data_IF_630642945541
#
_entry.id   IF_630642945541
#
_cell.length_a   1.000
_cell.length_b   1.000
_cell.length_c   1.000
_cell.angle_alpha   90.00
_cell.angle_beta   90.00
_cell.angle_gamma   90.00
#
_symmetry.space_group_name_H-M   'P 1'
#
loop_
_entity.id
_entity.type
_entity.pdbx_description
1 polymer ?
#
# COMPACT_ATOMS: atom_id res chain seq x y z
N UNK A 1 -65.11 -38.05 14.95
CA UNK A 1 -66.09 -37.06 15.77
C UNK A 1 -66.09 -35.90 16.06
N UNK A 2 -67.01 -35.09 14.94
CA UNK A 2 -68.01 -34.17 14.99
C UNK A 2 -67.61 -33.30 16.62
N UNK A 3 -67.20 -32.36 15.73
CA UNK A 3 -68.45 -31.27 15.48
C UNK A 3 -69.38 -30.40 16.47
N UNK A 4 -69.17 -29.14 16.58
CA UNK A 4 -70.36 -28.30 17.11
C UNK A 4 -70.69 -28.33 18.75
N UNK A 5 -70.80 -26.92 19.47
CA UNK A 5 -71.38 -26.00 18.85
C UNK A 5 -71.44 -24.55 20.18
N UNK A 6 -70.84 -23.30 19.90
CA UNK A 6 -72.32 -22.56 20.34
C UNK A 6 -72.80 -22.44 21.81
N UNK A 7 -72.88 -21.03 22.27
CA UNK A 7 -74.15 -20.50 21.84
C UNK A 7 -74.16 -19.06 23.40
N UNK A 8 -74.96 -18.33 23.39
CA UNK A 8 -74.84 -16.86 24.20
C UNK A 8 -73.91 -16.03 24.06
N UNK A 9 -74.83 -14.44 24.00
CA UNK A 9 -75.58 -13.89 23.57
C UNK A 9 -74.97 -12.28 23.43
N UNK A 10 -75.15 -11.90 22.01
CA UNK A 10 -76.60 -10.87 22.01
C UNK A 10 -76.28 -9.74 22.58
N UNK A 11 -76.44 -8.22 22.30
CA UNK A 11 -77.29 -8.20 21.14
C UNK A 11 -77.03 -6.22 21.20
N UNK A 12 -77.37 -6.21 20.20
CA UNK A 12 -77.80 -4.41 19.78
C UNK A 12 -76.76 -3.93 18.81
N UNK A 13 -76.87 -3.58 17.26
CA UNK A 13 -77.82 -2.71 16.49
C UNK A 13 -77.49 -1.35 17.37
N UNK A 14 -77.30 -0.32 16.38
CA UNK A 14 -77.35 0.33 14.78
C UNK A 14 -76.91 1.08 14.58
N UNK A 15 -76.73 1.45 13.03
CA UNK A 15 -76.41 2.82 12.14
C UNK A 15 -74.96 2.66 11.60
N UNK A 16 -74.84 2.81 10.50
CA UNK A 16 -75.74 2.87 9.18
C UNK A 16 -74.61 3.48 7.71
N UNK A 17 -74.83 2.03 6.74
CA UNK A 17 -74.61 2.30 5.37
C UNK A 17 -72.80 2.44 5.14
N UNK A 18 -72.48 1.84 3.77
CA UNK A 18 -73.06 1.16 3.04
C UNK A 18 -71.38 1.06 2.17
N UNK A 19 -71.07 -0.16 1.60
CA UNK A 19 -71.14 -1.41 0.75
C UNK A 19 -71.97 -0.48 -0.49
N UNK A 20 -71.46 -0.87 -1.83
CA UNK A 20 -70.49 -1.67 -2.41
C UNK A 20 -70.24 -1.04 -4.02
N UNK A 21 -69.37 -2.08 -4.09
CA UNK A 21 -69.53 -1.90 -5.79
C UNK A 21 -70.20 -2.88 -6.43
N UNK A 22 -70.02 -3.62 -7.59
CA UNK A 22 -69.12 -3.13 -9.08
C UNK A 22 -70.05 -3.39 -10.28
N UNK A 23 -69.52 -3.20 -11.78
CA UNK A 23 -69.59 -3.64 -12.87
C UNK A 23 -70.74 -4.37 -13.23
N UNK A 24 -71.14 -3.71 -15.06
CA UNK A 24 -70.64 -4.73 -15.93
C UNK A 24 -71.51 -4.12 -17.39
N UNK A 25 -70.96 -4.40 -18.50
CA UNK A 25 -71.67 -3.98 -20.19
C UNK A 25 -70.39 -2.98 -20.73
N UNK A 26 -69.89 -3.47 -21.60
CA UNK A 26 -69.68 -4.35 -23.19
C UNK A 26 -70.30 -3.73 -24.38
N UNK A 27 -69.18 -3.63 -25.15
CA UNK A 27 -68.73 -3.56 -26.58
C UNK A 27 -70.04 -2.64 -27.33
N UNK A 28 -69.50 -1.95 -28.16
CA UNK A 28 -69.41 -1.42 -29.75
C UNK A 28 -69.16 0.02 -29.86
N UNK A 29 -68.28 0.54 -30.86
CA UNK A 29 -67.81 -0.28 -31.98
C UNK A 29 -67.45 0.95 -32.52
N UNK A 30 -65.82 1.20 -33.28
CA UNK A 30 -65.77 2.17 -34.35
C UNK A 30 -65.02 3.46 -34.34
N UNK A 31 -63.90 3.62 -33.47
CA UNK A 31 -63.03 4.74 -34.22
C UNK A 31 -61.20 3.70 -33.93
N UNK A 32 -61.20 2.98 -34.62
CA UNK A 32 -59.87 1.66 -34.82
C UNK A 32 -58.86 2.34 -35.58
N UNK A 33 -59.46 3.34 -36.67
CA UNK A 33 -58.41 3.89 -37.58
C UNK A 33 -57.70 4.99 -38.17
N UNK A 34 -57.81 6.24 -37.11
CA UNK A 34 -56.77 7.32 -36.59
C UNK A 34 -56.53 7.52 -35.97
N UNK A 35 -55.19 7.20 -35.70
CA UNK A 35 -54.18 7.91 -35.02
C UNK A 35 -52.81 7.38 -35.13
N UNK A 36 -52.45 7.02 -36.06
CA UNK A 36 -51.13 6.84 -36.23
C UNK A 36 -50.10 7.83 -35.82
N UNK A 37 -49.50 8.00 -34.57
CA UNK A 37 -49.00 9.34 -33.87
C UNK A 37 -47.66 8.94 -34.60
N UNK A 38 -47.85 9.65 -35.95
CA UNK A 38 -46.96 10.67 -35.82
C UNK A 38 -45.79 11.35 -34.84
N UNK A 39 -45.06 10.80 -34.35
CA UNK A 39 -43.67 11.61 -34.11
C UNK A 39 -44.18 13.32 -34.39
N UNK A 40 -44.27 14.13 -34.08
CA UNK A 40 -43.78 15.44 -34.51
C UNK A 40 -42.82 15.88 -35.14
N UNK A 41 -42.33 16.13 -35.69
CA UNK A 41 -40.87 16.20 -36.41
C UNK A 41 -40.13 16.78 -35.47
N UNK A 42 -40.28 17.67 -34.74
CA UNK A 42 -39.95 17.93 -33.75
C UNK A 42 -39.12 16.92 -32.69
N UNK A 43 -40.11 15.86 -31.76
CA UNK A 43 -39.93 15.10 -31.08
C UNK A 43 -39.00 14.15 -31.65
N UNK A 44 -38.83 13.69 -32.74
CA UNK A 44 -37.84 12.85 -33.61
C UNK A 44 -36.66 13.73 -33.71
N UNK A 45 -36.51 14.69 -34.11
CA UNK A 45 -34.80 15.86 -33.67
C UNK A 45 -34.64 15.93 -32.53
N UNK A 46 -35.48 15.94 -31.29
CA UNK A 46 -35.53 15.92 -29.99
C UNK A 46 -34.56 14.25 -29.37
N UNK A 47 -35.04 13.51 -30.27
CA UNK A 47 -34.63 12.16 -30.08
C UNK A 47 -33.30 12.14 -30.30
N UNK A 48 -32.97 11.91 -32.04
CA UNK A 48 -31.84 11.68 -32.13
C UNK A 48 -30.62 13.06 -31.55
N UNK A 49 -31.17 14.08 -31.30
CA UNK A 49 -29.94 15.03 -30.20
C UNK A 49 -29.60 14.47 -29.30
N UNK A 50 -30.71 13.74 -28.24
CA UNK A 50 -30.38 12.77 -26.96
C UNK A 50 -29.67 11.62 -27.16
N UNK A 51 -29.56 11.02 -28.39
CA UNK A 51 -29.58 9.78 -28.60
C UNK A 51 -27.75 10.14 -28.93
N UNK A 52 -27.47 10.99 -29.88
CA UNK A 52 -25.97 11.68 -29.71
C UNK A 52 -25.49 12.21 -28.91
N UNK A 53 -25.96 12.90 -27.99
CA UNK A 53 -25.36 12.95 -26.24
C UNK A 53 -25.12 11.84 -25.43
N UNK A 54 -26.00 10.50 -25.61
CA UNK A 54 -26.03 9.68 -24.88
C UNK A 54 -24.87 8.67 -25.11
N UNK A 55 -24.17 9.02 -26.68
CA UNK A 55 -23.12 8.39 -27.16
C UNK A 55 -22.11 9.25 -26.75
N UNK A 56 -22.28 10.26 -26.92
CA UNK A 56 -20.96 11.52 -26.57
C UNK A 56 -20.61 10.94 -24.85
N UNK A 57 -21.52 11.29 -24.39
CA UNK A 57 -21.46 10.75 -22.79
C UNK A 57 -21.03 9.57 -22.22
N UNK A 58 -21.48 8.36 -23.11
CA UNK A 58 -21.10 6.94 -22.61
C UNK A 58 -19.39 7.23 -23.36
N UNK A 59 -19.33 7.39 -24.47
CA UNK A 59 -17.68 7.35 -24.77
C UNK A 59 -16.93 8.17 -23.95
N UNK A 60 -17.03 9.19 -23.46
CA UNK A 60 -16.39 10.09 -22.77
C UNK A 60 -16.29 9.03 -21.11
N UNK A 61 -17.79 8.41 -20.66
CA UNK A 61 -16.99 7.52 -19.52
C UNK A 61 -16.03 6.31 -19.90
N UNK A 62 -16.75 6.08 -20.96
CA UNK A 62 -15.28 5.09 -21.25
C UNK A 62 -13.93 5.20 -21.60
N UNK A 63 -13.86 6.16 -22.04
CA UNK A 63 -12.35 6.83 -22.27
C UNK A 63 -11.49 7.50 -20.99
N UNK A 64 -12.53 7.46 -19.88
CA UNK A 64 -11.75 8.73 -18.76
C UNK A 64 -11.29 7.12 -17.84
N UNK A 65 -12.12 5.87 -17.58
CA UNK A 65 -12.21 4.64 -17.22
C UNK A 65 -10.98 4.30 -17.78
N UNK A 66 -10.58 3.91 -18.96
CA UNK A 66 -9.50 3.38 -19.88
C UNK A 66 -8.19 4.11 -19.59
N UNK A 67 -8.35 5.48 -18.65
CA UNK A 67 -7.50 6.07 -19.23
C UNK A 67 -6.73 5.76 -17.63
N UNK A 68 -7.47 6.19 -16.31
CA UNK A 68 -7.42 5.86 -14.94
C UNK A 68 -7.01 4.44 -15.44
N UNK A 69 -7.55 3.05 -15.59
CA UNK A 69 -6.41 2.02 -15.57
C UNK A 69 -5.19 1.90 -16.20
N UNK A 70 -5.23 2.29 -17.25
CA UNK A 70 -3.65 2.64 -18.04
C UNK A 70 -2.45 3.44 -17.29
N UNK A 71 -3.19 4.60 -16.63
CA UNK A 71 -2.01 5.46 -15.88
C UNK A 71 -1.16 4.70 -14.95
N UNK A 72 -1.51 3.46 -14.05
CA UNK A 72 -0.49 2.65 -13.21
C UNK A 72 0.68 2.14 -14.13
N UNK A 73 0.32 1.23 -14.87
CA UNK A 73 1.34 0.49 -16.04
C UNK A 73 2.40 2.10 -16.48
N UNK A 74 1.77 2.40 -17.07
CA UNK A 74 2.39 3.18 -17.89
C UNK A 74 3.27 4.13 -16.94
N UNK A 75 2.96 4.66 -15.89
CA UNK A 75 3.82 5.35 -14.55
C UNK A 75 5.06 4.46 -13.98
N UNK A 76 4.79 3.21 -14.38
CA UNK A 76 5.84 2.26 -14.01
C UNK A 76 6.82 1.89 -14.77
N UNK A 77 6.31 2.15 -16.27
CA UNK A 77 7.09 2.21 -17.30
C UNK A 77 8.23 3.45 -17.51
N UNK A 78 7.20 4.30 -17.35
CA UNK A 78 8.06 5.53 -16.84
C UNK A 78 9.52 5.51 -15.80
N UNK A 79 9.25 4.73 -14.82
CA UNK A 79 10.09 4.96 -13.38
C UNK A 79 10.74 3.89 -13.57
N UNK A 80 10.46 2.83 -14.39
CA UNK A 80 10.98 2.11 -14.69
C UNK A 80 12.16 2.26 -15.89
N UNK A 81 11.91 3.61 -16.65
CA UNK A 81 12.90 3.82 -18.05
C UNK A 81 13.83 5.08 -17.46
N UNK A 82 12.89 5.99 -16.69
CA UNK A 82 13.84 7.04 -16.22
C UNK A 82 14.41 6.88 -14.60
N UNK A 83 14.33 5.66 -13.78
CA UNK A 83 15.04 5.67 -12.56
C UNK A 83 14.46 6.38 -11.55
N UNK A 84 13.34 7.57 -12.03
CA UNK A 84 12.96 7.83 -10.58
C UNK A 84 12.26 7.78 -9.69
N UNK A 85 12.74 6.56 -9.21
CA UNK A 85 11.92 5.80 -7.93
C UNK A 85 12.46 4.22 -7.46
N UNK A 86 13.65 4.33 -7.89
CA UNK A 86 14.44 3.38 -7.25
C UNK A 86 14.12 1.61 -7.41
N UNK A 87 12.98 1.34 -8.67
CA UNK A 87 12.55 -0.02 -8.47
C UNK A 87 13.41 -0.89 -8.38
N UNK A 88 13.66 -1.58 -7.41
CA UNK A 88 14.37 -2.79 -7.23
C UNK A 88 13.66 -3.99 -7.87
N UNK A 89 14.86 -4.44 -8.29
CA UNK A 89 14.19 -5.67 -9.13
C UNK A 89 14.15 -6.67 -7.89
N UNK A 90 12.72 -7.39 -8.10
CA UNK A 90 12.13 -8.78 -7.74
C UNK A 90 13.01 -9.64 -7.95
N UNK A 91 13.82 -9.76 -8.33
CA UNK A 91 14.88 -10.92 -8.59
C UNK A 91 15.91 -11.43 -7.68
N UNK A 92 16.07 -12.49 -7.26
CA UNK A 92 17.11 -12.64 -6.51
C UNK A 92 18.48 -13.20 -7.02
N UNK A 93 19.05 -12.03 -6.30
CA UNK A 93 20.79 -11.75 -6.50
C UNK A 93 21.56 -12.44 -6.09
N UNK A 94 21.11 -13.66 -5.88
CA UNK A 94 21.90 -14.67 -5.43
C UNK A 94 22.96 -15.09 -6.44
N UNK A 95 22.28 -14.74 -7.86
CA UNK A 95 23.41 -15.75 -8.85
C UNK A 95 24.31 -14.16 -9.87
N UNK A 96 23.99 -13.43 -9.39
CA UNK A 96 24.96 -11.97 -9.74
C UNK A 96 25.87 -12.24 -8.95
N UNK A 97 26.20 -12.91 -7.68
CA UNK A 97 27.51 -12.75 -6.57
C UNK A 97 28.12 -13.35 -7.46
N UNK A 98 27.82 -14.33 -8.00
CA UNK A 98 29.13 -15.27 -8.39
C UNK A 98 29.49 -15.11 -9.88
N UNK A 99 29.23 -13.73 -10.32
CA UNK A 99 30.03 -13.51 -11.64
C UNK A 99 30.83 -12.16 -11.59
N UNK A 100 30.29 -11.74 -10.47
CA UNK A 100 31.24 -10.06 -10.58
C UNK A 100 32.88 -9.91 -10.14
N UNK A 101 32.82 -9.82 -11.47
CA UNK A 101 34.71 -9.36 -11.86
C UNK A 101 35.09 -8.18 -10.50
N UNK A 102 35.60 -8.50 -9.51
CA UNK A 102 36.21 -7.33 -8.39
C UNK A 102 37.31 -6.47 -9.48
N UNK A 103 36.60 -5.00 -9.08
CA UNK A 103 37.30 -3.75 -9.65
C UNK A 103 37.60 -3.62 -8.60
N UNK A 104 39.04 -3.53 -8.57
CA UNK A 104 40.01 -3.29 -7.67
C UNK A 104 40.56 -2.10 -7.95
N UNK A 105 39.90 -1.20 -8.42
CA UNK A 105 40.80 0.13 -9.09
C UNK A 105 40.39 1.12 -8.28
N UNK A 106 39.05 0.79 -7.02
CA UNK A 106 38.55 2.48 -6.32
C UNK A 106 38.30 1.55 -4.95
N UNK A 107 38.61 2.14 -4.23
CA UNK A 107 38.54 1.73 -2.67
C UNK A 107 37.84 2.67 -1.93
N UNK A 108 36.41 2.16 -1.57
CA UNK A 108 35.37 2.82 -1.17
C UNK A 108 35.64 2.76 0.40
N UNK A 109 35.23 3.89 1.05
CA UNK A 109 35.07 4.36 2.86
C UNK A 109 33.89 4.02 3.26
N UNK A 110 33.80 2.98 3.83
CA UNK A 110 31.95 3.02 4.77
C UNK A 110 32.27 3.15 6.32
N UNK A 111 31.73 4.50 6.54
CA UNK A 111 31.25 4.97 7.35
C UNK A 111 30.34 4.33 7.94
N UNK A 112 30.36 3.51 9.60
CA UNK A 112 29.21 3.31 10.27
C UNK A 112 28.62 4.13 11.75
N UNK A 113 27.66 4.71 11.45
CA UNK A 113 27.03 5.69 12.25
C UNK A 113 25.86 5.03 13.21
N UNK A 114 25.59 5.33 14.52
CA UNK A 114 24.51 4.63 15.12
C UNK A 114 23.80 5.42 16.47
N UNK A 115 22.38 5.89 15.82
CA UNK A 115 21.98 6.45 17.13
C UNK A 115 20.90 5.67 17.41
N UNK A 116 20.18 6.33 18.24
CA UNK A 116 18.84 5.66 19.41
C UNK A 116 18.30 7.03 19.51
N UNK A 117 16.75 6.39 19.20
CA UNK A 117 15.63 7.34 19.22
C UNK A 117 15.42 7.87 20.81
N UNK A 118 14.97 8.85 20.97
CA UNK A 118 15.06 9.99 22.43
C UNK A 118 14.34 8.75 23.61
N UNK A 119 13.69 8.05 23.10
CA UNK A 119 12.71 6.82 24.34
C UNK A 119 13.80 6.00 24.63
N UNK A 120 14.36 5.65 23.98
CA UNK A 120 15.35 4.59 24.04
C UNK A 120 16.24 4.65 24.34
N UNK A 121 16.89 3.95 25.60
CA UNK A 121 17.69 3.79 26.63
C UNK A 121 18.66 2.83 26.47
N UNK A 122 18.96 2.41 25.32
CA UNK A 122 19.94 1.26 25.27
C UNK A 122 21.27 1.82 24.78
N UNK A 123 22.69 1.35 24.95
CA UNK A 123 23.39 1.61 24.52
C UNK A 123 24.24 1.43 23.05
N UNK A 124 23.76 1.98 22.19
CA UNK A 124 23.79 0.94 20.79
C UNK A 124 25.31 1.77 20.35
N UNK A 125 26.21 1.23 19.22
CA UNK A 125 27.39 2.08 19.00
C UNK A 125 28.08 1.17 18.24
N UNK A 126 29.01 1.23 17.02
CA UNK A 126 29.70 0.35 16.23
C UNK A 126 30.82 -0.15 16.56
N UNK A 127 30.88 -1.48 16.62
CA UNK A 127 32.44 -1.80 16.58
C UNK A 127 33.61 -1.55 15.67
N UNK A 128 33.36 -0.78 14.98
CA UNK A 128 34.45 -0.27 13.59
C UNK A 128 33.48 0.82 12.98
N UNK A 129 33.98 2.25 13.31
CA UNK A 129 33.84 3.43 12.50
C UNK A 129 33.56 3.75 11.07
N UNK A 130 34.83 2.71 10.59
CA UNK A 130 35.00 3.14 9.06
C UNK A 130 36.14 1.64 8.82
N UNK A 131 35.55 1.08 7.89
CA UNK A 131 35.85 0.19 7.03
C UNK A 131 36.14 0.51 5.56
N UNK A 132 37.26 0.10 4.79
CA UNK A 132 37.57 0.26 3.39
C UNK A 132 37.01 -1.29 2.57
N UNK A 133 35.99 -0.89 1.94
CA UNK A 133 36.23 -2.33 0.94
C UNK A 133 36.06 -1.73 -0.97
N UNK A 134 36.25 -2.86 -1.14
CA UNK A 134 36.46 -2.53 -2.93
C UNK A 134 34.80 -2.88 -3.54
N UNK A 135 34.33 -1.90 -4.44
CA UNK A 135 33.14 -2.36 -5.15
C UNK A 135 33.16 -3.42 -5.84
N UNK A 136 32.36 -5.09 -5.35
CA UNK A 136 32.14 -6.31 -5.39
C UNK A 136 32.76 -6.96 -4.77
N UNK A 137 33.58 -6.38 -3.57
CA UNK A 137 33.53 -6.92 -2.55
C UNK A 137 32.82 -7.51 -0.93
N UNK A 138 32.37 -8.46 -0.60
CA UNK A 138 31.38 -8.41 0.62
C UNK A 138 31.97 -8.19 1.68
N UNK A 139 31.31 -7.39 2.63
CA UNK A 139 32.56 -7.29 4.16
C UNK A 139 30.86 -7.72 5.02
N UNK A 140 31.49 -7.67 6.31
CA UNK A 140 31.33 -7.97 7.48
C UNK A 140 31.29 -6.72 8.50
N UNK A 141 30.44 -5.97 9.14
CA UNK A 141 30.69 -4.99 10.11
C UNK A 141 29.81 -5.57 11.62
N UNK A 142 30.29 -4.69 13.07
CA UNK A 142 29.73 -5.33 13.67
C UNK A 142 29.00 -3.69 14.76
N UNK A 143 27.61 -3.99 15.16
CA UNK A 143 27.52 -2.94 16.23
C UNK A 143 27.27 -3.96 17.35
N UNK A 144 27.28 -3.30 18.45
CA UNK A 144 27.19 -3.92 19.59
C UNK A 144 25.61 -2.94 20.43
N UNK A 145 24.95 -3.55 20.71
CA UNK A 145 23.82 -3.19 21.65
C UNK A 145 23.71 -3.76 22.94
N UNK A 146 23.48 -2.80 23.86
CA UNK A 146 23.35 -3.33 25.01
C UNK A 146 21.89 -2.70 25.92
N UNK A 147 21.38 -3.22 26.58
CA UNK A 147 20.71 -2.82 27.31
C UNK A 147 21.02 -2.31 28.80
N UNK A 148 20.95 -1.34 29.10
CA UNK A 148 21.01 -0.50 30.66
C UNK A 148 20.38 -0.85 31.98
N UNK A 149 19.20 -1.51 31.29
CA UNK A 149 17.62 -1.06 32.35
C UNK A 149 17.18 -2.32 32.91
N UNK A 150 16.36 -2.70 33.76
CA UNK A 150 16.21 -3.58 34.27
C UNK A 150 14.79 -4.20 34.20
N UNK A 151 14.19 -3.77 33.01
CA UNK A 151 13.30 -4.20 32.18
C UNK A 151 13.57 -4.87 30.49
N UNK A 152 13.20 -5.83 30.14
CA UNK A 152 13.18 -6.26 28.88
C UNK A 152 12.50 -4.75 27.80
N UNK A 153 13.18 -4.63 26.94
CA UNK A 153 12.97 -3.63 26.13
C UNK A 153 12.64 -4.37 24.79
N UNK A 154 12.08 -3.62 23.99
CA UNK A 154 12.12 -4.29 22.77
C UNK A 154 12.07 -2.62 21.61
N UNK A 155 13.24 -3.38 20.76
CA UNK A 155 13.94 -1.62 19.65
C UNK A 155 13.75 -2.45 18.33
N UNK A 156 13.13 -1.50 17.53
CA UNK A 156 12.90 -1.62 15.82
C UNK A 156 14.06 -1.04 15.68
N UNK A 157 14.82 -1.36 14.04
CA UNK A 157 15.89 -0.29 13.92
C UNK A 157 15.66 0.20 12.44
N UNK A 158 15.97 1.45 12.26
CA UNK A 158 15.93 1.83 10.82
C UNK A 158 17.37 2.34 10.29
N UNK A 159 17.61 2.25 8.99
CA UNK A 159 19.04 2.06 7.98
C UNK A 159 18.70 3.34 7.33
N UNK A 160 19.53 4.08 7.15
CA UNK A 160 19.48 4.87 5.66
C UNK A 160 21.05 5.38 5.03
N UNK A 161 21.21 5.09 4.03
CA UNK A 161 22.57 5.22 3.27
C UNK A 161 22.56 6.80 2.85
N UNK A 162 23.85 7.03 2.58
CA UNK A 162 24.29 8.54 2.38
C UNK A 162 25.77 8.63 2.01
N UNK A 163 25.42 8.95 0.58
CA UNK A 163 24.69 9.62 -0.18
C UNK A 163 23.31 8.83 -0.54
N UNK A 164 22.36 9.17 -1.26
CA UNK A 164 20.99 8.34 -1.39
C UNK A 164 21.26 7.80 -2.73
N UNK A 165 22.50 7.79 -3.47
CA UNK A 165 22.69 8.05 -5.29
C UNK A 165 23.46 6.50 -4.64
N UNK A 166 24.20 6.58 -3.46
CA UNK A 166 25.09 5.10 -3.19
C UNK A 166 24.10 4.25 -2.69
N UNK A 167 22.60 4.36 -2.08
CA UNK A 167 22.38 3.70 -1.63
C UNK A 167 21.63 2.57 -2.73
N UNK A 168 21.68 2.95 -3.95
CA UNK A 168 20.81 1.61 -4.91
C UNK A 168 22.00 0.81 -5.14
N UNK A 169 23.24 1.06 -4.92
CA UNK A 169 24.17 0.15 -5.26
C UNK A 169 24.81 -0.59 -3.82
N UNK A 170 24.05 -0.62 -2.74
CA UNK A 170 24.14 -0.62 -1.58
C UNK A 170 23.53 -1.74 -1.13
N UNK A 171 23.92 -3.06 -1.01
CA UNK A 171 22.76 -4.02 -0.78
C UNK A 171 23.33 -4.86 0.29
N UNK A 172 22.40 -4.77 1.15
CA UNK A 172 22.37 -5.62 2.27
C UNK A 172 21.43 -7.02 2.39
N UNK A 173 22.76 -7.50 2.68
CA UNK A 173 22.13 -9.14 2.90
C UNK A 173 21.37 -9.67 4.04
N UNK A 174 21.68 -8.93 4.99
CA UNK A 174 21.25 -10.05 6.27
C UNK A 174 21.00 -8.26 7.47
N UNK A 175 19.57 -8.51 7.68
CA UNK A 175 19.26 -6.92 8.35
C UNK A 175 18.51 -7.16 9.48
N UNK A 176 19.10 -6.86 10.77
CA UNK A 176 18.44 -6.98 12.08
C UNK A 176 17.26 -5.53 11.94
N UNK A 177 17.27 -5.26 10.67
CA UNK A 177 16.32 -3.45 10.87
C UNK A 177 14.52 -3.98 11.00
N UNK A 178 14.12 -5.22 10.39
CA UNK A 178 12.73 -5.19 9.78
C UNK A 178 12.14 -6.33 10.77
N UNK A 179 13.23 -6.68 12.16
CA UNK A 179 12.83 -7.27 13.30
C UNK A 179 12.85 -7.08 14.17
N UNK A 180 12.14 -7.16 15.52
CA UNK A 180 11.71 -6.97 16.78
C UNK A 180 12.92 -7.29 17.46
N UNK A 181 13.79 -6.81 17.67
CA UNK A 181 14.56 -7.18 18.85
C UNK A 181 14.68 -6.81 19.94
N UNK A 182 14.35 -7.85 20.78
CA UNK A 182 13.95 -8.02 22.28
C UNK A 182 15.39 -8.50 23.34
N UNK A 183 15.98 -7.28 24.03
CA UNK A 183 16.80 -7.53 24.85
C UNK A 183 16.52 -7.84 26.59
N UNK A 184 17.09 -8.76 27.15
CA UNK A 184 16.96 -8.78 28.70
C UNK A 184 17.52 -7.46 29.43
N UNK A 185 17.21 -7.59 30.83
CA UNK A 185 17.71 -6.48 31.32
C UNK A 185 19.79 -6.98 31.43
N UNK A 186 20.07 -5.63 31.71
CA UNK A 186 21.58 -5.72 31.55
C UNK A 186 22.50 -6.86 29.96
N UNK A 187 21.95 -7.15 29.21
CA UNK A 187 22.09 -7.81 28.43
C UNK A 187 22.94 -7.19 27.30
N UNK A 188 23.82 -7.73 26.58
CA UNK A 188 24.80 -7.15 25.68
C UNK A 188 24.63 -8.24 24.10
N UNK A 189 24.56 -7.60 23.61
CA UNK A 189 24.71 -8.53 21.90
C UNK A 189 25.42 -7.76 20.76
N UNK A 190 26.27 -8.71 20.12
CA UNK A 190 26.76 -8.04 18.67
C UNK A 190 25.98 -8.58 18.04
N UNK A 191 25.18 -7.38 16.96
CA UNK A 191 24.83 -7.84 15.79
C UNK A 191 25.87 -7.26 14.87
N UNK A 192 26.01 -8.62 13.74
CA UNK A 192 26.46 -8.58 12.71
C UNK A 192 25.77 -7.85 11.45
N UNK A 193 25.93 -7.08 10.59
CA UNK A 193 25.96 -6.78 9.42
C UNK A 193 26.69 -7.21 8.44
N UNK A 194 26.15 -7.95 7.17
CA UNK A 194 26.87 -8.17 5.79
C UNK A 194 25.85 -7.83 4.79
N UNK A 195 26.76 -7.32 4.00
CA UNK A 195 26.65 -6.37 3.23
C UNK A 195 27.98 -6.41 1.59
N UNK A 196 27.45 -5.65 0.90
CA UNK A 196 28.38 -5.83 -0.38
C UNK A 196 27.81 -4.48 -0.82
N UNK A 197 28.76 -3.85 -2.16
CA UNK A 197 28.65 -2.94 -2.86
C UNK A 197 28.79 -3.12 -4.57
N UNK A 198 27.45 -2.81 -5.25
CA UNK A 198 27.32 -3.27 -6.41
C UNK A 198 28.98 -2.71 -7.20
N UNK A 199 29.50 -3.37 -8.15
CA UNK A 199 30.97 -2.85 -9.14
C UNK A 199 29.51 -1.67 -9.91
N UNK A 200 28.84 -2.18 -10.59
CA UNK A 200 27.98 -1.28 -11.05
C UNK A 200 28.25 0.73 -10.78
N UNK A 201 28.19 0.44 -9.33
CA UNK A 201 28.68 2.08 -8.92
C UNK A 201 29.23 2.83 -9.51
N UNK A 202 30.77 2.41 -9.85
CA UNK A 202 31.94 2.82 -10.75
C UNK A 202 31.67 3.22 -12.16
N UNK A 203 30.22 2.58 -12.88
CA UNK A 203 29.68 3.43 -13.93
C UNK A 203 28.46 4.52 -14.12
N UNK A 204 28.35 5.03 -12.40
CA UNK A 204 27.00 6.06 -12.32
C UNK A 204 28.27 7.28 -12.38
N UNK A 205 28.10 8.52 -13.29
CA UNK A 205 28.77 9.80 -13.29
C UNK A 205 28.41 10.41 -12.03
N UNK A 206 27.50 10.49 -11.28
CA UNK A 206 27.27 11.09 -10.02
C UNK A 206 27.91 10.49 -9.09
N UNK A 207 28.72 9.53 -8.73
CA UNK A 207 29.20 8.89 -7.90
C UNK A 207 30.46 8.72 -8.27
N UNK A 208 31.40 9.02 -9.21
CA UNK A 208 32.46 9.18 -9.65
C UNK A 208 33.40 9.90 -8.53
N UNK A 209 33.34 10.58 -7.87
CA UNK A 209 33.41 11.34 -6.87
C UNK A 209 33.09 11.04 -5.61
N UNK A 210 32.47 10.35 -5.58
CA UNK A 210 32.09 9.60 -4.06
C UNK A 210 32.93 8.49 -3.12
N UNK A 211 33.80 8.98 -2.60
CA UNK A 211 34.71 7.57 -2.08
C UNK A 211 34.06 7.28 -0.75
N UNK A 212 33.19 7.78 -0.09
CA UNK A 212 32.39 7.89 1.12
C UNK A 212 31.54 7.34 1.11
N UNK A 213 30.92 6.27 1.89
CA UNK A 213 29.16 6.10 2.25
C UNK A 213 29.20 5.79 3.54
N UNK A 214 28.35 6.32 4.08
CA UNK A 214 28.05 6.09 5.38
C UNK A 214 26.52 5.61 5.74
N UNK A 215 26.97 4.29 6.30
CA UNK A 215 25.43 3.48 6.79
C UNK A 215 25.17 4.19 8.03
N UNK A 216 24.44 4.76 8.12
CA UNK A 216 23.74 5.07 9.55
C UNK A 216 22.25 4.35 9.74
N UNK A 217 22.76 3.95 11.42
CA UNK A 217 21.49 2.85 11.79
C UNK A 217 20.99 3.67 13.15
N UNK A 218 19.13 3.63 12.94
CA UNK A 218 18.83 4.35 14.21
C UNK A 218 17.81 3.21 14.76
N UNK A 219 18.00 3.41 16.18
CA UNK A 219 16.63 2.09 17.22
C UNK A 219 16.15 3.08 17.69
N UNK A 220 14.76 2.55 17.38
CA UNK A 220 13.49 2.93 18.14
C UNK A 220 13.05 1.85 18.99
N UNK A 221 12.42 2.39 20.27
CA UNK A 221 11.44 1.79 21.64
C UNK A 221 10.37 1.11 20.88
N UNK A 222 10.08 0.43 20.22
CA UNK A 222 9.04 -0.32 20.19
C UNK A 222 7.72 -0.38 21.18
N UNK A 223 7.33 0.47 21.55
CA UNK A 223 5.91 0.21 22.68
C UNK A 223 4.82 -0.10 21.66
N UNK A 224 4.73 -1.46 22.97
CA UNK A 224 2.98 -1.90 22.53
C UNK A 224 2.55 -0.90 23.29
N UNK A 225 1.42 0.02 22.40
CA UNK A 225 0.41 1.02 23.28
C UNK A 225 0.58 2.38 22.41
N UNK A 226 1.60 2.34 21.38
CA UNK A 226 1.12 3.79 20.73
C UNK A 226 -0.18 3.94 20.24
N UNK A 227 -1.11 4.36 20.81
CA UNK A 227 -2.72 4.81 19.92
C UNK A 227 -2.39 5.89 19.08
N UNK A 228 -2.07 5.65 18.16
CA UNK A 228 -1.92 6.12 16.83
C UNK A 228 -3.69 6.99 16.86
N UNK A 229 -3.87 8.14 17.15
CA UNK A 229 -5.11 8.78 16.65
C UNK A 229 -4.96 8.64 15.40
N UNK A 230 -5.54 7.58 14.40
CA UNK A 230 -5.58 7.53 12.93
C UNK A 230 -6.75 8.31 12.68
N UNK A 231 -6.70 9.50 11.69
CA UNK A 231 -7.69 10.21 11.24
C UNK A 231 -9.19 9.14 10.61
N UNK A 232 -10.52 9.16 11.17
CA UNK A 232 -10.93 8.56 10.48
C UNK A 232 -11.42 7.90 8.97
N UNK A 233 -10.87 8.24 8.22
CA UNK A 233 -10.44 7.40 6.83
C UNK A 233 -9.72 6.59 7.14
N UNK A 234 -8.43 6.24 8.25
CA UNK A 234 -7.83 5.10 8.37
C UNK A 234 -8.04 4.05 9.02
N UNK A 235 -9.01 3.26 8.16
CA UNK A 235 -9.10 1.96 9.09
C UNK A 235 -8.42 1.09 9.28
N UNK A 236 -7.76 0.58 10.73
CA UNK A 236 -6.94 -0.16 11.46
C UNK A 236 -7.47 -1.89 11.14
N UNK A 237 -6.43 -2.15 10.04
CA UNK A 237 -6.58 -4.11 9.80
C UNK A 237 -5.81 -4.34 11.48
N UNK A 238 -6.89 -4.59 11.72
CA UNK A 238 -6.25 -5.88 13.10
C UNK A 238 -5.54 -6.62 12.76
N UNK A 239 -4.23 -7.09 12.82
CA UNK A 239 -3.13 -7.89 12.77
C UNK A 239 -4.27 -9.29 13.89
N UNK A 240 -4.83 -10.07 13.01
CA UNK A 240 -5.41 -11.20 13.83
C UNK A 240 -4.12 -12.01 14.10
N UNK A 241 -4.33 -12.35 15.51
CA UNK A 241 -3.48 -13.30 16.20
C UNK A 241 -3.94 -14.82 16.16
#
# INVERSE_FOLDING_TARGET
>A
MMRSLCALRGQCQQLFRSSMRPQNSVHKSQQFWRMKSTDSPEEAARKLRAKSTLYYITAGGVLIVGLSYAAVPLYSIFCQAYSYGGATTQGHDAEKVEHMKKIEDRVLKIRFNADIGSSMRWNFKPQQYEIKVAPGETALAFYTARNPTDKPVIGISTYNVIPFEAGAYFNKIQCFCFEEQQLNPHEEVDMPVFFYIDPEIMADPALETCDTITLSYTFFEAKEGLKLNFPSYAKPHAASA
#
